data_IF_330875886579
#
_entry.id   IF_330875886579
#
_cell.length_a   1.000
_cell.length_b   1.000
_cell.length_c   1.000
_cell.angle_alpha   90.00
_cell.angle_beta   90.00
_cell.angle_gamma   90.00
#
_symmetry.space_group_name_H-M   'P 1'
#
loop_
_entity.id
_entity.type
_entity.pdbx_description
1 polymer ?
#
# COMPACT_ATOMS: atom_id res chain seq x y z
N UNK A 1 19.03 -0.70 -10.87
CA UNK A 1 17.60 -0.61 -9.50
C UNK A 1 17.26 -2.26 -10.53
N UNK A 2 16.15 -2.43 -11.17
CA UNK A 2 15.68 -3.75 -11.60
C UNK A 2 16.62 -4.62 -11.22
N UNK A 3 17.50 -4.74 -12.05
CA UNK A 3 18.55 -5.95 -11.82
C UNK A 3 19.13 -6.39 -10.64
N UNK A 4 18.98 -5.61 -9.87
CA UNK A 4 19.70 -6.03 -8.09
C UNK A 4 18.23 -6.14 -7.26
N UNK A 5 17.01 -5.74 -8.00
CA UNK A 5 15.66 -6.23 -7.35
C UNK A 5 15.49 -7.58 -7.98
N UNK A 6 16.15 -7.83 -8.76
CA UNK A 6 15.89 -9.90 -9.68
C UNK A 6 16.72 -10.60 -9.07
N UNK A 7 17.98 -9.92 -8.17
CA UNK A 7 18.97 -10.90 -7.94
C UNK A 7 18.67 -10.69 -6.07
N UNK A 8 18.41 -9.73 -5.59
CA UNK A 8 17.90 -9.94 -4.32
C UNK A 8 16.80 -10.61 -3.92
N UNK A 9 15.24 -10.55 -4.94
CA UNK A 9 13.91 -11.64 -5.01
C UNK A 9 14.70 -13.29 -5.32
N UNK A 10 15.66 -13.76 -6.08
CA UNK A 10 16.11 -14.47 -6.24
C UNK A 10 16.25 -15.21 -4.92
N UNK A 11 17.65 -14.41 -4.18
CA UNK A 11 18.57 -14.96 -3.24
C UNK A 11 17.47 -14.97 -2.01
N UNK A 12 16.36 -14.12 -1.76
CA UNK A 12 15.32 -14.15 -0.43
C UNK A 12 14.30 -15.59 -1.04
N UNK A 13 14.22 -15.51 -2.02
CA UNK A 13 13.35 -16.60 -2.40
C UNK A 13 14.00 -18.43 -2.09
N UNK A 14 15.44 -18.33 -2.61
CA UNK A 14 16.31 -19.34 -2.64
C UNK A 14 16.65 -19.76 -0.82
N UNK A 15 16.48 -18.97 -0.11
CA UNK A 15 16.62 -18.71 1.29
C UNK A 15 15.48 -19.60 2.09
N UNK A 16 13.96 -19.16 1.87
CA UNK A 16 12.74 -19.50 2.15
C UNK A 16 12.68 -21.06 1.40
N UNK A 17 12.90 -21.29 0.38
CA UNK A 17 12.81 -22.88 0.02
C UNK A 17 14.16 -23.52 0.97
N UNK A 18 15.40 -22.91 1.37
CA UNK A 18 16.26 -24.22 2.13
C UNK A 18 16.06 -23.69 3.73
N UNK A 19 14.98 -23.10 3.93
CA UNK A 19 14.27 -23.07 5.06
C UNK A 19 13.43 -24.27 5.27
N UNK A 20 12.51 -24.58 4.22
CA UNK A 20 11.32 -25.30 4.73
C UNK A 20 10.09 -24.87 4.66
N UNK A 21 10.06 -23.68 4.88
CA UNK A 21 8.73 -22.71 5.04
C UNK A 21 8.63 -22.52 3.20
N UNK A 22 8.15 -22.91 2.63
CA UNK A 22 7.82 -22.91 1.45
C UNK A 22 6.44 -22.06 1.18
N UNK A 23 6.52 -20.83 0.75
CA UNK A 23 5.28 -20.42 0.56
C UNK A 23 4.12 -20.90 -0.78
N UNK A 24 2.70 -21.24 -0.32
CA UNK A 24 2.49 -22.01 -0.83
C UNK A 24 1.83 -21.73 -2.35
N UNK A 25 2.45 -20.26 -2.88
CA UNK A 25 1.97 -19.55 -3.97
C UNK A 25 2.73 -18.55 -4.31
N UNK A 26 2.88 -17.97 -5.56
CA UNK A 26 3.41 -16.85 -6.07
C UNK A 26 3.28 -16.21 -7.37
N UNK A 27 3.26 -15.44 -7.59
CA UNK A 27 3.43 -14.46 -9.12
C UNK A 27 4.34 -14.47 -10.26
N UNK A 28 4.62 -15.06 -11.20
CA UNK A 28 5.48 -15.38 -12.02
C UNK A 28 6.19 -13.95 -12.63
N UNK A 29 7.16 -13.69 -13.06
CA UNK A 29 7.72 -12.15 -13.31
C UNK A 29 7.75 -12.52 -15.40
N UNK A 30 7.29 -11.68 -15.95
CA UNK A 30 6.61 -10.30 -16.10
C UNK A 30 5.25 -10.47 -15.28
N UNK A 31 5.02 -9.79 -14.63
CA UNK A 31 3.35 -9.11 -14.40
C UNK A 31 3.00 -7.73 -14.40
N UNK A 32 1.92 -6.84 -14.50
CA UNK A 32 1.78 -5.68 -14.32
C UNK A 32 0.78 -5.87 -13.23
N UNK A 33 0.35 -5.14 -11.95
CA UNK A 33 0.07 -4.85 -11.10
C UNK A 33 -0.75 -3.78 -11.42
N UNK A 34 -2.70 -4.29 -10.90
CA UNK A 34 -3.84 -3.12 -11.19
C UNK A 34 -4.30 -3.01 -9.80
N UNK A 35 -3.91 -1.75 -9.21
CA UNK A 35 -4.34 -1.45 -8.29
C UNK A 35 -5.43 -0.51 -8.09
N UNK A 36 -6.51 -0.72 -7.35
CA UNK A 36 -7.86 0.09 -7.39
C UNK A 36 -8.40 -0.02 -5.22
N UNK A 37 -9.51 0.99 -5.53
CA UNK A 37 -10.21 0.64 -4.22
C UNK A 37 -10.98 -0.38 -3.58
N UNK A 38 -10.48 -1.00 -2.21
CA UNK A 38 -11.11 -2.16 -1.75
C UNK A 38 -12.49 -2.63 -1.01
N UNK A 39 -13.07 -1.32 -2.09
CA UNK A 39 -14.68 -1.61 -2.40
C UNK A 39 -15.04 -1.36 -4.13
N UNK A 40 -14.57 -1.42 -4.76
CA UNK A 40 -14.48 -1.25 -6.50
C UNK A 40 -14.61 -2.05 -6.80
N UNK A 41 -16.04 -2.02 -7.47
CA UNK A 41 -16.60 -3.37 -8.58
C UNK A 41 -15.92 -2.89 -9.73
N UNK A 42 -15.25 -4.36 -10.25
CA UNK A 42 -14.81 -4.45 -11.27
C UNK A 42 -15.60 -5.74 -12.13
N UNK A 43 -16.07 -5.20 -13.39
CA UNK A 43 -16.86 -6.24 -14.44
C UNK A 43 -15.06 -6.37 -15.36
N UNK A 44 -15.35 -8.09 -15.69
CA UNK A 44 -14.03 -8.57 -16.36
C UNK A 44 -14.58 -9.50 -17.66
N UNK A 45 -14.02 -9.16 -18.61
CA UNK A 45 -14.71 -10.05 -19.97
C UNK A 45 -13.55 -10.49 -20.27
N UNK A 46 -13.08 -11.87 -20.66
CA UNK A 46 -11.88 -12.16 -21.15
C UNK A 46 -12.74 -13.01 -22.54
N UNK A 47 -11.57 -13.02 -24.04
CA UNK A 47 -11.80 -13.21 -24.89
C UNK A 47 -12.05 -14.62 -25.02
N UNK A 48 -12.56 -15.40 -25.74
CA UNK A 48 -12.62 -17.00 -25.91
C UNK A 48 -11.04 -17.65 -25.91
N UNK A 49 -10.16 -16.92 -27.21
CA UNK A 49 -9.15 -17.31 -27.55
C UNK A 49 -7.83 -16.64 -26.10
N UNK A 50 -8.53 -16.29 -25.05
CA UNK A 50 -7.67 -15.30 -23.87
C UNK A 50 -6.55 -14.30 -24.57
N UNK A 51 -6.74 -13.65 -25.79
CA UNK A 51 -5.65 -12.94 -26.27
C UNK A 51 -6.40 -11.57 -25.41
N UNK A 52 -7.46 -11.09 -25.57
CA UNK A 52 -8.25 -9.82 -24.77
C UNK A 52 -8.57 -9.59 -23.94
N UNK A 53 -8.47 -8.85 -22.44
CA UNK A 53 -9.18 -8.78 -21.38
C UNK A 53 -9.68 -7.69 -21.20
N UNK A 54 -10.70 -6.84 -21.04
CA UNK A 54 -11.31 -5.77 -20.78
C UNK A 54 -11.73 -6.19 -19.41
N UNK A 55 -11.46 -4.94 -18.33
CA UNK A 55 -11.75 -4.25 -17.31
C UNK A 55 -12.41 -2.91 -17.05
N UNK A 56 -13.92 -3.10 -16.89
CA UNK A 56 -15.01 -1.58 -16.31
C UNK A 56 -14.80 -1.87 -15.05
N UNK A 57 -13.94 -0.46 -14.04
CA UNK A 57 -13.74 -0.01 -12.79
C UNK A 57 -15.26 0.41 -12.48
N UNK A 58 -16.26 0.75 -13.51
CA UNK A 58 -17.53 1.37 -13.09
C UNK A 58 -16.95 2.98 -12.60
N UNK A 59 -16.00 3.43 -13.37
CA UNK A 59 -15.58 4.84 -12.85
C UNK A 59 -14.45 4.85 -11.94
N UNK A 60 -14.93 3.51 -10.87
CA UNK A 60 -13.91 4.18 -9.76
C UNK A 60 -12.09 4.07 -10.82
N UNK A 61 -10.90 5.02 -9.70
CA UNK A 61 -10.27 5.07 -10.53
C UNK A 61 -9.11 4.14 -9.98
N UNK A 62 -7.96 3.58 -10.58
CA UNK A 62 -6.86 2.57 -10.90
C UNK A 62 -5.69 2.93 -11.15
N UNK A 63 -4.62 2.38 -10.45
CA UNK A 63 -3.09 2.65 -11.07
C UNK A 63 -2.66 1.40 -11.51
N UNK A 64 -1.85 1.52 -12.21
CA UNK A 64 -1.14 0.46 -13.33
C UNK A 64 0.00 0.36 -12.59
N UNK A 65 0.82 -0.39 -11.88
CA UNK A 65 2.28 -0.68 -11.49
C UNK A 65 2.92 -2.01 -12.34
N UNK A 66 4.34 -1.81 -12.69
CA UNK A 66 4.87 -2.78 -13.38
C UNK A 66 5.42 -3.38 -12.38
N UNK A 67 6.35 -5.24 -12.79
CA UNK A 67 7.45 -5.61 -11.46
C UNK A 67 8.50 -4.29 -11.48
N UNK A 68 9.28 -3.79 -11.54
CA UNK A 68 9.89 -2.88 -11.70
C UNK A 68 9.53 -1.54 -10.32
N UNK A 69 8.49 -1.08 -10.28
CA UNK A 69 7.81 -0.72 -9.42
C UNK A 69 7.34 -1.29 -8.04
N UNK A 70 6.88 -2.76 -8.45
CA UNK A 70 6.66 -3.72 -7.15
C UNK A 70 8.12 -4.12 -6.46
N UNK A 71 9.03 -4.46 -7.21
CA UNK A 71 10.28 -4.75 -6.99
C UNK A 71 11.53 -3.39 -6.22
N UNK A 72 10.62 -2.37 -6.31
CA UNK A 72 11.25 -1.19 -5.39
C UNK A 72 10.56 -1.02 -4.46
N UNK A 73 8.94 -1.19 -4.50
CA UNK A 73 7.91 -1.31 -3.35
C UNK A 73 8.20 -2.38 -2.38
N UNK A 74 8.72 -3.44 -2.38
CA UNK A 74 9.30 -4.41 -1.86
C UNK A 74 10.85 -4.29 -1.03
N UNK A 75 11.50 -3.21 -1.44
CA UNK A 75 12.74 -2.58 -0.38
C UNK A 75 14.10 -3.15 -1.50
N UNK A 76 13.67 -4.24 -2.40
CA UNK A 76 14.62 -4.89 -3.20
C UNK A 76 15.79 -4.54 -3.64
N UNK A 77 15.01 -3.24 -4.44
CA UNK A 77 16.14 -1.63 -5.07
C UNK A 77 17.24 -1.34 -4.28
N UNK A 78 17.30 -1.39 -3.24
CA UNK A 78 17.75 -0.80 -2.56
C UNK A 78 18.95 -1.20 -1.74
N UNK A 79 20.02 -0.54 -1.64
CA UNK A 79 21.39 -1.67 -0.59
C UNK A 79 21.41 -0.15 0.22
N UNK A 80 20.71 -0.78 1.39
CA UNK A 80 20.50 -0.73 2.45
C UNK A 80 21.35 0.30 3.30
N UNK A 81 20.89 1.95 3.90
CA UNK A 81 21.30 2.38 4.61
C UNK A 81 20.77 1.67 5.69
N UNK A 82 21.80 0.93 6.59
CA UNK A 82 21.83 0.84 8.05
C UNK A 82 23.31 1.25 8.70
N UNK A 83 23.72 2.34 8.31
CA UNK A 83 24.72 2.98 8.74
C UNK A 83 24.76 3.14 10.08
N UNK A 84 25.10 2.49 11.14
CA UNK A 84 24.84 2.37 12.63
C UNK A 84 26.00 1.16 13.31
N UNK A 85 26.80 1.59 13.26
CA UNK A 85 28.12 0.85 13.99
C UNK A 85 28.42 1.05 15.44
N UNK A 86 27.85 0.24 16.31
CA UNK A 86 28.52 0.07 17.64
C UNK A 86 29.68 0.17 17.82
N UNK A 87 30.35 1.20 17.85
CA UNK A 87 31.89 1.55 18.48
C UNK A 87 32.01 0.82 19.99
N UNK A 88 33.26 0.07 19.49
CA UNK A 88 33.56 -0.66 21.03
C UNK A 88 34.41 -0.14 22.37
N UNK A 89 33.61 0.73 22.97
CA UNK A 89 33.85 1.88 23.86
C UNK A 89 33.78 0.72 24.80
N UNK A 90 35.13 0.59 25.65
CA UNK A 90 35.15 -0.14 26.30
C UNK A 90 35.24 0.25 28.31
N UNK A 91 34.62 -1.17 28.56
CA UNK A 91 34.38 -1.62 30.34
C UNK A 91 33.42 -0.74 31.15
N UNK A 92 32.73 -1.38 31.69
CA UNK A 92 32.02 -1.39 33.39
C UNK A 92 30.55 -1.95 33.38
N UNK A 93 30.43 -2.87 33.75
CA UNK A 93 29.73 -3.21 35.18
C UNK A 93 28.10 -3.15 34.81
N UNK A 94 27.54 -4.60 35.65
CA UNK A 94 26.11 -4.07 36.07
C UNK A 94 24.67 -3.28 35.31
N UNK A 95 23.56 -4.37 35.67
CA UNK A 95 23.11 -5.22 36.28
C UNK A 95 21.49 -4.92 36.10
N UNK A 96 20.85 -5.98 36.68
CA UNK A 96 19.78 -6.96 36.36
C UNK A 96 18.47 -5.92 36.77
N UNK A 97 17.48 -5.64 35.96
CA UNK A 97 15.70 -5.51 36.48
C UNK A 97 15.17 -4.87 37.51
N UNK A 98 14.36 -3.74 36.51
CA UNK A 98 13.23 -3.92 37.49
C UNK A 98 12.20 -2.86 36.37
N UNK A 99 10.99 -3.29 35.68
CA UNK A 99 10.53 -4.18 36.64
C UNK A 99 8.84 -3.15 37.47
N UNK A 100 7.72 -2.20 36.81
CA UNK A 100 6.37 -2.42 37.01
C UNK A 100 6.00 -1.54 37.39
N UNK A 101 4.38 -1.94 38.15
CA UNK A 101 3.95 -0.64 38.66
C UNK A 101 3.73 0.59 38.08
N UNK A 102 1.99 1.07 37.09
CA UNK A 102 1.17 1.04 37.68
C UNK A 102 0.61 2.46 38.10
N UNK A 103 -0.55 3.35 38.77
CA UNK A 103 -2.01 2.98 38.21
C UNK A 103 -2.76 3.85 38.21
N UNK A 104 -3.63 4.18 37.14
CA UNK A 104 -4.97 4.59 37.00
C UNK A 104 -5.19 6.21 37.50
N UNK A 105 -6.45 6.72 37.73
CA UNK A 105 -8.05 6.56 36.83
C UNK A 105 -8.18 7.85 35.88
N UNK A 106 -9.62 8.73 35.51
CA UNK A 106 -10.58 9.15 36.50
C UNK A 106 -11.23 10.15 35.82
N UNK A 107 -12.85 10.70 35.36
CA UNK A 107 -13.60 9.96 35.02
C UNK A 107 -15.30 10.89 35.08
N UNK A 108 -15.77 10.70 33.91
CA UNK A 108 -17.18 10.83 33.55
C UNK A 108 -17.42 12.54 33.55
N UNK A 109 -18.88 12.99 32.55
CA UNK A 109 -19.73 13.69 32.85
C UNK A 109 -20.31 14.34 31.91
N UNK A 110 -21.55 14.45 31.70
CA UNK A 110 -22.81 15.15 30.55
C UNK A 110 -23.05 16.48 30.86
N UNK A 111 -23.45 17.35 29.92
CA UNK A 111 -24.07 18.38 29.21
C UNK A 111 -24.31 19.34 28.16
N UNK A 112 -25.64 19.63 27.42
CA UNK A 112 -25.73 20.88 26.65
C UNK A 112 -25.70 22.13 26.85
N UNK A 113 -25.06 22.63 26.16
CA UNK A 113 -25.46 24.16 25.98
C UNK A 113 -25.58 24.86 24.44
N UNK A 114 -26.23 25.81 23.70
CA UNK A 114 -26.31 26.54 22.47
C UNK A 114 -24.93 27.77 22.66
N UNK A 115 -24.16 27.77 21.13
CA UNK A 115 -23.60 28.85 21.07
C UNK A 115 -23.35 28.64 19.39
N UNK A 116 -24.22 29.09 18.61
CA UNK A 116 -23.94 29.00 16.88
C UNK A 116 -22.50 29.81 16.22
N UNK A 117 -22.03 28.58 14.90
CA UNK A 117 -21.54 28.85 13.96
C UNK A 117 -21.88 28.31 12.42
N UNK A 118 -22.50 29.90 11.77
CA UNK A 118 -22.41 29.28 10.25
C UNK A 118 -21.11 28.39 9.63
N UNK A 119 -21.52 27.35 9.05
CA UNK A 119 -20.79 26.73 8.57
C UNK A 119 -21.03 26.66 6.87
N UNK A 120 -20.96 27.28 5.49
CA UNK A 120 -21.22 27.30 4.56
C UNK A 120 -21.25 26.01 3.65
N UNK A 121 -22.83 25.41 3.31
CA UNK A 121 -22.57 24.87 1.80
C UNK A 121 -21.44 24.29 1.07
N UNK A 122 -21.19 23.99 0.83
CA UNK A 122 -20.39 23.95 -0.92
C UNK A 122 -21.55 23.97 -1.88
N UNK A 123 -21.09 24.86 -2.97
CA UNK A 123 -21.78 24.87 -4.61
C UNK A 123 -21.99 23.46 -5.16
N UNK A 124 -23.29 23.68 -5.23
CA UNK A 124 -23.92 22.37 -6.78
C UNK A 124 -23.00 22.20 -7.86
N UNK A 125 -22.55 21.29 -8.65
CA UNK A 125 -21.46 21.00 -9.69
C UNK A 125 -23.10 21.85 -10.90
N UNK A 126 -22.89 22.07 -12.05
CA UNK A 126 -23.50 22.30 -12.64
C UNK A 126 -24.04 21.86 -13.99
N UNK A 127 -25.86 22.09 -14.47
CA UNK A 127 -25.92 20.97 -15.31
C UNK A 127 -25.73 20.86 -16.44
N UNK A 128 -26.26 19.71 -17.10
CA UNK A 128 -25.68 19.17 -18.66
C UNK A 128 -26.52 20.03 -19.60
N UNK A 129 -25.69 20.69 -20.22
CA UNK A 129 -25.92 21.18 -21.76
C UNK A 129 -25.49 20.47 -23.14
N UNK A 130 -26.49 19.83 -23.63
CA UNK A 130 -25.76 18.88 -24.99
C UNK A 130 -25.83 19.76 -25.91
N UNK A 131 -25.13 18.94 -27.04
CA UNK A 131 -25.35 19.18 -28.56
C UNK A 131 -25.15 20.72 -29.46
N UNK A 132 -23.90 20.92 -29.76
CA UNK A 132 -24.40 21.57 -31.59
C UNK A 132 -24.54 20.57 -32.13
N UNK A 133 -25.35 20.27 -33.12
CA UNK A 133 -25.23 20.06 -35.00
C UNK A 133 -24.59 21.07 -35.80
N UNK A 134 -23.34 21.12 -36.70
CA UNK A 134 -23.32 21.69 -38.00
C UNK A 134 -23.12 20.37 -39.08
N UNK A 135 -24.38 20.88 -39.64
CA UNK A 135 -23.88 21.24 -41.51
C UNK A 135 -23.37 22.51 -41.76
N UNK A 136 -22.75 22.21 -42.50
CA UNK A 136 -22.74 22.07 -44.35
C UNK A 136 -21.23 21.94 -44.42
#
# INVERSE_FOLDING_TARGET
>A
YQFIGLQNLVQRNEQLYGSGHIPSGGVALPFILVQTRPHATVEVEISEDMQLVHFDFNSTPFELHDDSYVLKAMGLCERGQHEGAPEPSSNGGDCFSMSGMYQHHTSQGSRSSSMGKMITSPPKPGILKARVKNEH
#
